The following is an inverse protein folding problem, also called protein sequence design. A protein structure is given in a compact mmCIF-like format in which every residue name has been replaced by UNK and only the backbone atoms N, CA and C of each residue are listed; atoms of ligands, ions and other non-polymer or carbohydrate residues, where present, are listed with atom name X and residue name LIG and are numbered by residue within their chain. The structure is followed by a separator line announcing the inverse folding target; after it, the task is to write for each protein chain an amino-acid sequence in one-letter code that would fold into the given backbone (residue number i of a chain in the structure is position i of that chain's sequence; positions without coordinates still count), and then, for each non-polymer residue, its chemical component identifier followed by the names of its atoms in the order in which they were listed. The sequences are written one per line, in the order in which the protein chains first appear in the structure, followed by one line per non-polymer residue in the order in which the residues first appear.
data_IF_788006009830
#
_entry.id   IF_788006009830
#
_cell.length_a   1.000
_cell.length_b   1.000
_cell.length_c   1.000
_cell.angle_alpha   90.00
_cell.angle_beta   90.00
_cell.angle_gamma   90.00
#
_symmetry.space_group_name_H-M   'P 1'
#
loop_
_entity.id
_entity.type
_entity.pdbx_description
1 polymer ?
#
# COMPACT_ATOMS: atom_id res chain seq x y z
N UNK A 1 23.22 14.28 -4.82
CA UNK A 1 22.24 14.59 -4.79
C UNK A 1 21.67 12.67 -5.09
N UNK A 2 20.77 12.57 -3.88
CA UNK A 2 20.23 10.87 -3.77
C UNK A 2 19.30 10.72 -5.48
N UNK A 3 19.64 10.71 -6.16
CA UNK A 3 18.35 10.30 -7.35
C UNK A 3 17.22 9.72 -7.50
N UNK A 4 17.43 9.00 -6.12
CA UNK A 4 15.88 7.88 -5.55
C UNK A 4 15.32 9.19 -4.99
N UNK A 5 15.21 9.91 -4.27
CA UNK A 5 14.67 11.30 -4.15
C UNK A 5 13.30 11.63 -4.85
N UNK A 6 14.90 12.20 -5.96
CA UNK A 6 13.78 12.80 -7.45
C UNK A 6 13.22 11.82 -7.98
N UNK A 7 13.46 10.47 -8.31
CA UNK A 7 12.60 9.37 -9.23
C UNK A 7 11.90 9.27 -7.97
N UNK A 8 11.77 9.08 -6.97
CA UNK A 8 10.02 9.11 -5.95
C UNK A 8 9.40 10.58 -6.38
N UNK A 9 9.83 11.30 -6.30
CA UNK A 9 8.84 12.55 -6.59
C UNK A 9 8.17 12.97 -8.01
N UNK A 10 9.01 12.08 -9.15
CA UNK A 10 8.48 12.46 -10.44
C UNK A 10 7.66 11.84 -10.76
N UNK A 11 8.03 10.59 -10.12
CA UNK A 11 6.80 9.35 -10.31
C UNK A 11 5.70 9.46 -9.56
N UNK A 12 5.52 9.66 -8.40
CA UNK A 12 4.79 10.08 -7.51
C UNK A 12 3.45 11.31 -8.51
N UNK A 13 4.56 12.38 -8.29
CA UNK A 13 3.44 13.94 -9.07
C UNK A 13 2.81 13.29 -10.39
N UNK A 14 3.32 11.58 -11.26
CA UNK A 14 2.48 11.38 -12.30
C UNK A 14 1.29 10.80 -11.53
N UNK A 15 1.73 9.84 -10.60
CA UNK A 15 0.75 8.82 -10.39
C UNK A 15 -0.76 9.65 -9.57
N UNK A 16 -0.25 10.82 -8.55
CA UNK A 16 -1.04 11.11 -7.78
C UNK A 16 -2.79 11.76 -8.81
N UNK A 17 -2.36 12.30 -9.91
CA UNK A 17 -3.34 12.72 -10.65
C UNK A 17 -4.53 11.67 -11.31
N UNK A 18 -3.66 10.63 -11.02
CA UNK A 18 -4.06 9.39 -11.83
C UNK A 18 -5.05 8.91 -10.65
N UNK A 19 -4.45 8.43 -9.66
CA UNK A 19 -5.03 8.09 -8.38
C UNK A 19 -6.39 8.91 -7.91
N UNK A 20 -6.03 10.35 -7.64
CA UNK A 20 -7.65 10.96 -7.78
C UNK A 20 -8.64 11.27 -8.59
N UNK A 21 -8.10 10.57 -10.24
CA UNK A 21 -9.14 10.15 -11.17
C UNK A 21 -9.69 9.27 -10.91
N UNK A 22 -8.92 8.12 -10.55
CA UNK A 22 -9.79 6.77 -9.85
C UNK A 22 -10.35 6.80 -8.49
N UNK A 23 -10.12 8.12 -7.95
CA UNK A 23 -10.80 7.97 -6.40
C UNK A 23 -12.12 8.47 -6.83
N UNK A 24 -12.04 9.27 -7.90
CA UNK A 24 -13.55 10.31 -8.15
C UNK A 24 -14.43 9.43 -8.89
N UNK A 25 -13.56 8.45 -9.74
CA UNK A 25 -14.66 7.45 -11.02
C UNK A 25 -14.88 6.29 -10.37
N UNK A 26 -14.41 5.75 -9.26
CA UNK A 26 -14.99 4.68 -8.00
C UNK A 26 -16.17 4.78 -6.59
N UNK A 27 -16.03 5.97 -6.54
CA UNK A 27 -17.27 6.59 -5.45
C UNK A 27 -17.30 5.87 -4.24
N UNK A 28 -18.24 6.00 -3.83
CA UNK A 28 -18.15 5.16 -2.70
C UNK A 28 -17.81 3.77 -2.56
N UNK A 29 -18.27 2.80 -3.40
CA UNK A 29 -17.58 1.47 -3.22
C UNK A 29 -16.11 1.84 -3.49
N UNK A 30 -15.34 2.53 -4.23
CA UNK A 30 -14.07 1.68 -3.98
C UNK A 30 -13.43 2.63 -3.27
N UNK A 31 -14.04 3.93 -2.57
CA UNK A 31 -13.13 5.31 -1.80
C UNK A 31 -11.88 4.56 -0.42
N UNK A 32 -12.42 3.54 -0.05
CA UNK A 32 -11.04 3.32 0.79
C UNK A 32 -9.86 2.81 0.06
N UNK A 33 -9.40 2.01 -1.10
CA UNK A 33 -8.63 1.75 -1.97
C UNK A 33 -7.71 2.76 -2.65
N UNK A 34 -8.94 4.23 -2.83
CA UNK A 34 -8.53 5.19 -3.71
C UNK A 34 -7.61 6.49 -2.86
N UNK A 35 -8.45 6.41 -1.75
CA UNK A 35 -8.13 7.42 -1.04
C UNK A 35 -6.58 7.03 0.01
N UNK A 36 -6.67 5.54 0.20
CA UNK A 36 -5.21 5.16 0.78
C UNK A 36 -3.56 5.48 -0.10
N UNK A 37 -4.41 5.10 -1.33
CA UNK A 37 -3.37 5.40 -2.47
C UNK A 37 -3.29 6.52 -2.95
N UNK A 38 -4.06 7.75 -2.89
CA UNK A 38 -3.83 9.09 -3.07
C UNK A 38 -3.36 9.67 -1.41
N UNK A 39 -2.79 8.87 -0.47
CA UNK A 39 -2.59 9.41 0.98
C UNK A 39 -1.06 8.91 0.91
N UNK A 40 -0.80 7.44 0.60
CA UNK A 40 0.54 6.69 -0.32
C UNK A 40 1.50 8.33 -1.25
N UNK A 41 0.65 8.21 -2.11
CA UNK A 41 1.15 9.17 -3.29
C UNK A 41 2.01 11.04 -2.75
N UNK A 42 0.45 11.26 -1.95
CA UNK A 42 0.96 12.46 -1.44
C UNK A 42 2.19 12.37 0.50
N UNK A 43 2.29 11.21 0.78
CA UNK A 43 3.05 11.08 1.39
C UNK A 43 4.60 11.17 0.36
N UNK A 44 4.60 10.15 -0.42
CA UNK A 44 5.52 10.30 -1.51
C UNK A 44 5.95 11.18 -2.17
N UNK A 45 5.14 12.08 -2.37
CA UNK A 45 6.06 13.23 -2.86
C UNK A 45 6.12 14.32 -2.18
N UNK A 46 5.91 14.43 -1.03
CA UNK A 46 6.48 14.89 0.44
C UNK A 46 7.95 14.74 0.87
N UNK A 47 7.97 13.17 0.84
CA UNK A 47 9.44 12.53 1.23
C UNK A 47 10.38 12.90 0.39
N UNK A 48 9.75 12.80 -1.14
CA UNK A 48 11.11 13.26 -2.24
C UNK A 48 11.36 14.44 -2.65
N UNK A 49 10.55 15.35 -2.02
CA UNK A 49 10.36 16.69 -2.30
C UNK A 49 11.43 17.25 -0.82
N UNK A 50 11.37 16.82 0.30
CA UNK A 50 12.52 16.78 1.53
C UNK A 50 13.71 16.48 1.12
N UNK A 51 13.48 15.24 0.70
CA UNK A 51 15.10 14.72 0.47
C UNK A 51 15.49 15.02 -0.92
N UNK A 52 14.89 15.70 -1.95
CA UNK A 52 15.53 16.29 -3.22
C UNK A 52 15.96 17.92 -2.90
N UNK A 53 15.40 18.27 -1.86
CA UNK A 53 15.99 19.58 -1.40
C UNK A 53 16.88 20.14 -0.55
N UNK A 54 17.85 19.11 0.23
CA UNK A 54 18.53 18.45 1.35
C UNK A 54 18.26 19.39 2.87
N UNK A 55 16.53 19.05 2.34
CA UNK A 55 16.21 20.35 3.78
C UNK A 55 16.01 19.23 5.09
N UNK A 56 15.70 17.97 5.14
CA UNK A 56 15.16 16.97 5.97
C UNK A 56 15.52 15.32 5.54
N UNK A 57 16.23 14.78 5.58
CA UNK A 57 17.01 13.72 4.93
C UNK A 57 16.32 12.53 6.02
N UNK A 58 16.42 12.74 6.75
CA UNK A 58 15.88 11.64 8.19
C UNK A 58 14.16 11.98 8.30
N UNK A 59 13.90 13.10 8.45
CA UNK A 59 12.23 12.95 8.17
C UNK A 59 11.67 12.28 6.81
N UNK A 60 12.65 12.76 5.63
CA UNK A 60 12.37 11.67 4.30
C UNK A 60 12.25 10.63 4.47
N UNK A 61 13.49 9.94 5.15
CA UNK A 61 13.54 8.57 5.22
C UNK A 61 12.35 7.86 5.99
N UNK A 62 12.14 8.78 6.85
CA UNK A 62 11.06 7.67 7.84
C UNK A 62 9.45 7.93 7.19
N UNK A 63 9.34 9.18 6.61
CA UNK A 63 8.26 8.76 5.82
C UNK A 63 7.95 7.97 4.75
N UNK A 64 9.40 7.60 4.10
CA UNK A 64 9.75 6.44 2.98
C UNK A 64 9.58 4.91 3.91
N UNK A 65 10.01 5.05 4.79
CA UNK A 65 9.06 3.94 5.95
C UNK A 65 8.04 3.37 6.27
N UNK A 66 7.40 4.92 6.92
CA UNK A 66 6.38 4.74 7.14
C UNK A 66 4.84 4.58 5.92
N UNK A 67 5.27 4.62 4.71
CA UNK A 67 4.72 4.96 3.46
C UNK A 67 4.10 3.29 2.93
N UNK A 68 4.38 2.44 3.75
CA UNK A 68 4.11 1.18 3.76
C UNK A 68 2.76 0.86 3.62
N UNK A 69 2.26 1.75 5.16
CA UNK A 69 1.23 1.58 5.77
C UNK A 69 -0.50 1.67 4.82
N UNK A 70 -0.24 3.27 4.22
CA UNK A 70 -1.11 3.37 3.27
C UNK A 70 -1.24 2.15 2.10
N UNK A 71 -0.45 1.97 1.54
CA UNK A 71 -0.12 0.75 0.40
C UNK A 71 -0.68 -0.09 0.92
N UNK A 72 -0.76 -1.05 2.23
CA UNK A 72 -1.14 -2.05 2.52
C UNK A 72 -2.76 -2.22 2.78
N UNK A 73 -3.27 -0.65 3.08
CA UNK A 73 -4.75 -0.09 3.10
C UNK A 73 -5.36 -0.44 1.92
N UNK A 74 -4.61 -0.03 1.43
CA UNK A 74 -4.96 0.60 -0.16
C UNK A 74 -5.21 -0.42 -0.98
N UNK A 75 -4.57 -1.60 -0.64
CA UNK A 75 -5.06 -3.28 -0.99
C UNK A 75 -5.95 -4.01 -0.48
N UNK A 76 -6.20 -3.64 0.80
CA UNK A 76 -7.46 -3.97 1.81
C UNK A 76 -8.41 -3.67 0.96
N UNK A 77 -8.83 -2.24 0.68
CA UNK A 77 -9.66 -1.23 -0.04
C UNK A 77 -10.16 -1.80 -1.44
N UNK A 78 -8.86 -2.51 -2.16
CA UNK A 78 -9.34 -3.29 -3.29
C UNK A 78 -9.82 -4.49 -3.28
N UNK A 79 -9.15 -5.40 -1.79
CA UNK A 79 -10.13 -6.61 -1.87
C UNK A 79 -11.40 -6.44 -1.63
N UNK A 80 -11.75 -5.49 -0.22
CA UNK A 80 -13.25 -5.22 0.01
C UNK A 80 -13.75 -4.89 -1.39
N UNK A 81 -13.50 -4.00 -2.35
CA UNK A 81 -14.51 -3.52 -3.40
C UNK A 81 -14.64 -4.79 -3.91
N UNK A 82 -13.28 -5.36 -4.52
CA UNK A 82 -13.87 -6.61 -5.74
C UNK A 82 -14.40 -7.93 -4.93
N UNK A 83 -14.85 -7.79 -3.85
CA UNK A 83 -15.95 -8.72 -3.19
C UNK A 83 -16.86 -8.37 -3.37
N UNK A 84 -17.07 -7.01 -3.07
CA UNK A 84 -18.62 -6.28 -3.40
C UNK A 84 -19.05 -6.62 -4.52
N UNK A 85 -17.69 -6.65 -5.30
CA UNK A 85 -18.14 -6.75 -7.08
C UNK A 85 -18.81 -8.01 -7.60
N UNK A 86 -18.00 -9.04 -6.95
CA UNK A 86 -17.90 -10.36 -7.04
C UNK A 86 -19.50 -10.70 -6.28
N UNK A 87 -19.39 -10.80 -5.32
CA UNK A 87 -20.37 -11.06 -4.71
C UNK A 87 -20.99 -10.10 -3.33
N UNK A 88 -21.87 -9.24 -4.49
CA UNK A 88 -22.90 -8.26 -3.66
C UNK A 88 -24.11 -8.65 -2.42
N UNK A 89 -24.58 -9.46 -2.61
CA UNK A 89 -24.70 -10.64 -1.46
C UNK A 89 -24.37 -11.25 -0.19
N UNK A 90 -22.93 -11.03 -0.16
CA UNK A 90 -21.83 -11.25 1.01
C UNK A 90 -22.50 -10.20 2.28
N UNK A 91 -22.20 -10.78 3.46
CA UNK A 91 -22.49 -9.98 5.02
C UNK A 91 -21.58 -9.11 4.57
N UNK A 92 -22.00 -7.27 4.27
CA UNK A 92 -20.87 -6.32 4.43
C UNK A 92 -20.58 -6.52 5.86
N UNK A 93 -20.86 -6.81 6.57
CA UNK A 93 -19.52 -6.10 8.26
C UNK A 93 -18.97 -7.16 8.12
N UNK A 94 -18.36 -8.59 7.93
CA UNK A 94 -17.35 -9.33 7.88
C UNK A 94 -16.43 -8.38 6.62
N UNK A 95 -16.56 -8.08 5.76
CA UNK A 95 -15.61 -7.13 4.59
C UNK A 95 -15.09 -5.97 5.83
N UNK A 96 -16.24 -5.09 6.71
CA UNK A 96 -15.82 -3.72 7.31
C UNK A 96 -15.00 -4.47 8.68
N UNK A 97 -15.62 -5.38 9.14
CA UNK A 97 -14.49 -5.87 10.15
C UNK A 97 -12.86 -5.87 9.71
N UNK A 98 -12.63 -7.15 8.39
CA UNK A 98 -11.45 -7.14 8.05
C UNK A 98 -10.76 -6.01 8.06
N UNK A 99 -11.20 -4.57 6.94
CA UNK A 99 -11.14 -3.43 7.09
C UNK A 99 -10.66 -2.86 8.30
N UNK A 100 -11.34 -2.77 9.10
CA UNK A 100 -11.03 -1.89 10.71
C UNK A 100 -9.84 -2.80 11.60
N UNK A 101 -9.67 -4.80 11.04
CA UNK A 101 -8.86 -5.33 11.73
C UNK A 101 -7.43 -4.94 11.12
N UNK A 102 -7.41 -4.64 9.62
CA UNK A 102 -6.28 -4.58 9.25
C UNK A 102 -5.75 -3.09 9.11
N UNK A 103 -6.83 -2.16 9.39
CA UNK A 103 -6.36 -0.88 9.53
C UNK A 103 -5.78 -0.56 11.41
N UNK A 104 -6.49 -1.43 11.80
CA UNK A 104 -5.25 -1.19 13.56
C UNK A 104 -4.24 -1.87 13.44
N UNK A 105 -4.34 -3.15 13.03
CA UNK A 105 -3.03 -3.29 12.81
C UNK A 105 -1.61 -2.72 12.20
N UNK A 106 -2.41 -1.99 11.19
CA UNK A 106 -1.27 -0.67 9.93
C UNK A 106 -1.57 -0.12 10.94
N UNK A 107 -1.83 0.76 11.48
CA UNK A 107 -2.45 1.97 12.54
C UNK A 107 -0.94 1.83 13.67
N UNK A 108 -1.03 0.99 14.37
CA UNK A 108 0.08 0.24 15.23
C UNK A 108 1.31 -0.07 14.52
N UNK A 109 0.98 -0.62 13.63
CA UNK A 109 3.03 -0.76 13.05
C UNK A 109 3.52 0.36 12.58
N UNK A 110 2.63 1.44 12.61
CA UNK A 110 2.83 2.70 12.23
C UNK A 110 3.66 3.84 13.44
N UNK A 111 2.52 3.54 14.56
CA UNK A 111 2.62 3.87 15.78
C UNK A 111 4.34 3.66 16.51
N UNK A 112 4.34 2.32 16.30
CA UNK A 112 5.37 1.98 16.80
C UNK A 112 6.64 1.81 15.83
N UNK A 113 7.36 2.01 14.95
CA UNK A 113 7.66 2.53 14.01
C UNK A 113 8.66 3.33 14.39
N UNK A 114 7.24 4.78 13.95
CA UNK A 114 7.38 5.96 14.05
C UNK A 114 8.42 6.18 15.16
N UNK A 115 7.71 6.04 16.64
CA UNK A 115 8.64 5.94 18.26
C UNK A 115 9.69 5.25 18.50
N UNK A 116 9.96 4.44 17.55
CA UNK A 116 11.03 3.87 17.84
C UNK A 116 11.99 3.99 17.03
N UNK A 117 12.20 4.47 15.84
CA UNK A 117 12.69 4.85 14.97
C UNK A 117 13.10 6.52 15.09
N UNK A 118 12.12 7.26 15.56
CA UNK A 118 12.49 8.93 15.90
C UNK A 118 13.58 8.85 17.53
N UNK A 119 13.40 7.94 18.23
CA UNK A 119 13.91 7.41 19.60
C UNK A 119 15.49 7.26 19.68
N UNK A 120 16.03 6.67 18.49
CA UNK A 120 16.78 6.08 17.78
C UNK A 120 17.57 6.85 17.35
N UNK A 121 17.20 7.83 15.81
CA UNK A 121 17.75 8.67 15.20
C UNK A 121 18.16 10.32 16.00
N UNK A 122 17.10 10.38 16.85
CA UNK A 122 17.59 12.11 17.88
C UNK A 122 18.31 11.67 18.89
N UNK A 123 18.79 10.45 18.90
CA UNK A 123 19.87 9.98 19.47
C UNK A 123 19.59 10.08 20.95
N UNK A 124 18.30 9.57 21.54
CA UNK A 124 17.59 9.46 22.95
C UNK A 124 17.37 8.18 22.70
N UNK A 125 17.57 6.96 22.40
CA UNK A 125 17.33 5.96 22.93
C UNK A 125 16.90 5.67 24.00
N UNK A 126 15.21 5.10 24.67
CA UNK A 126 14.78 4.00 25.38
C UNK A 126 14.83 2.82 25.44
N UNK A 127 15.03 2.23 26.57
CA UNK A 127 15.63 1.03 26.90
C UNK A 127 14.31 0.22 25.45
N UNK A 128 13.58 0.58 25.50
CA UNK A 128 12.12 0.10 24.28
C UNK A 128 11.77 0.38 22.88
N UNK A 129 12.75 1.50 22.24
CA UNK A 129 12.69 2.00 21.50
C UNK A 129 13.24 0.96 20.31
N UNK A 130 14.12 -0.07 20.35
CA UNK A 130 14.74 -0.76 19.06
C UNK A 130 13.39 -1.83 19.49
N UNK A 131 13.02 -2.37 20.46
CA UNK A 131 11.78 -3.40 20.67
C UNK A 131 10.75 -2.84 19.94
N UNK A 132 9.73 -1.33 19.74
CA UNK A 132 8.76 -0.96 19.51
C UNK A 132 8.91 -0.46 17.82
N UNK A 133 10.43 -0.39 17.52
CA UNK A 133 10.45 -0.83 15.98
C UNK A 133 10.99 -1.76 14.77
N UNK A 134 11.30 -3.30 15.90
CA UNK A 134 11.04 -4.23 15.19
C UNK A 134 9.53 -4.37 15.74
N UNK A 135 8.50 -4.61 16.65
CA UNK A 135 7.72 -4.86 16.50
C UNK A 135 6.42 -3.97 16.14
N UNK A 136 6.57 -2.91 15.75
CA UNK A 136 6.01 -2.22 13.97
C UNK A 136 6.14 -2.37 12.93
N UNK A 137 7.41 -3.20 12.54
CA UNK A 137 7.67 -4.02 11.13
C UNK A 137 7.34 -5.48 11.53
N UNK A 138 7.39 -6.19 12.30
CA UNK A 138 6.41 -7.06 12.10
C UNK A 138 5.05 -6.85 12.30
N UNK A 139 4.12 -5.93 12.95
CA UNK A 139 2.70 -5.60 12.67
C UNK A 139 2.97 -5.20 11.48
N UNK A 140 3.76 -4.82 10.32
CA UNK A 140 3.68 -4.75 8.84
C UNK A 140 3.59 -5.93 7.85
N UNK A 141 4.63 -6.96 8.89
CA UNK A 141 4.26 -8.42 8.03
C UNK A 141 3.23 -8.98 8.34
N UNK A 142 2.50 -9.00 9.28
CA UNK A 142 1.23 -9.36 10.15
C UNK A 142 0.22 -8.98 9.40
N UNK A 143 -0.13 -7.78 8.98
CA UNK A 143 -0.65 -6.97 8.26
C UNK A 143 -0.93 -7.49 6.96
N UNK A 144 0.57 -7.47 5.85
CA UNK A 144 0.35 -8.05 4.92
C UNK A 144 -0.09 -9.66 4.76
N UNK A 145 0.53 -10.46 5.65
CA UNK A 145 -0.03 -11.70 6.03
C UNK A 145 -1.45 -12.03 6.01
N UNK A 146 -2.38 -11.40 7.00
CA UNK A 146 -3.96 -11.26 6.67
C UNK A 146 -4.73 -10.73 5.40
N UNK A 147 -3.60 -9.63 4.44
CA UNK A 147 -4.08 -9.15 3.68
C UNK A 147 -4.15 -10.19 2.21
N UNK A 148 -3.18 -11.43 2.25
CA UNK A 148 -2.61 -12.56 1.42
C UNK A 148 -3.55 -13.66 1.70
N UNK A 149 -3.69 -13.72 3.35
CA UNK A 149 -5.25 -15.11 3.26
C UNK A 149 -6.44 -14.58 3.10
N UNK A 150 -6.59 -13.38 3.02
CA UNK A 150 -8.28 -12.26 2.92
C UNK A 150 -7.87 -12.60 1.21
N UNK A 151 -7.16 -12.15 0.98
CA UNK A 151 -7.09 -12.00 -0.93
C UNK A 151 -7.49 -13.26 -1.32
N UNK A 152 -6.58 -14.29 -0.89
CA UNK A 152 -7.03 -16.13 -1.17
C UNK A 152 -8.44 -16.54 -0.85
N UNK A 153 -8.58 -15.95 0.29
CA UNK A 153 -10.52 -16.30 0.61
C UNK A 153 -11.16 -15.95 -0.53
N UNK A 154 -11.42 -14.24 -0.86
CA UNK A 154 -12.18 -14.03 -1.66
C UNK A 154 -11.21 -14.41 -2.86
N UNK A 155 -10.86 -15.34 -3.19
CA UNK A 155 -11.07 -16.32 -4.44
C UNK A 155 -11.45 -17.20 -4.44
N UNK A 156 -12.17 -18.06 -3.41
CA UNK A 156 -12.61 -19.07 -2.96
C UNK A 156 -14.16 -18.53 -4.38
N UNK A 157 -14.65 -20.14 -5.05
CA UNK A 157 -15.76 -20.08 -5.65
C UNK A 157 -17.06 -19.47 -5.19
N UNK A 158 -17.02 -19.76 -3.72
CA UNK A 158 -18.16 -19.13 -3.10
C UNK A 158 -18.42 -17.80 -2.79
N UNK A 159 -17.46 -17.12 -2.64
CA UNK A 159 -17.17 -15.30 -2.91
C UNK A 159 -17.67 -15.18 -3.96
N UNK A 160 -18.04 -15.73 -5.32
CA UNK A 160 -18.36 -15.29 -6.57
C UNK A 160 -20.15 -15.77 -6.91
N UNK A 161 -20.60 -14.73 -6.56
CA UNK A 161 -21.51 -14.48 -7.15
C UNK A 161 -22.09 -15.25 -9.37
N UNK A 162 -22.78 -16.19 -9.49
CA UNK A 162 -22.89 -16.45 -11.08
C UNK A 162 -23.24 -15.44 -11.78
N UNK A 163 -23.86 -14.67 -11.49
CA UNK A 163 -24.96 -13.53 -11.71
C UNK A 163 -24.34 -12.09 -11.84
N UNK A 164 -23.35 -12.33 -10.94
CA UNK A 164 -22.78 -10.55 -10.55
C UNK A 164 -22.56 -9.88 -11.75
N UNK A 165 -23.10 -8.72 -12.24
CA UNK A 165 -23.08 -7.52 -13.38
C UNK A 165 -21.30 -7.30 -13.21
N UNK A 166 -21.02 -7.04 -12.44
CA UNK A 166 -19.83 -6.36 -12.37
C UNK A 166 -18.33 -7.67 -11.41
N UNK A 167 -18.47 -8.95 -11.57
CA UNK A 167 -18.01 -10.05 -11.60
C UNK A 167 -16.18 -9.73 -12.08
N UNK A 168 -16.68 -9.26 -13.05
CA UNK A 168 -15.49 -9.40 -13.94
C UNK A 168 -14.36 -8.18 -13.81
N UNK A 169 -15.08 -6.99 -13.24
CA UNK A 169 -14.02 -5.80 -12.84
C UNK A 169 -13.72 -6.11 -11.59
N UNK A 170 -14.15 -6.82 -10.09
CA UNK A 170 -13.85 -7.38 -9.09
C UNK A 170 -12.53 -8.41 -9.19
N UNK A 171 -12.86 -9.25 -10.29
CA UNK A 171 -11.70 -9.81 -10.63
C UNK A 171 -10.60 -9.75 -10.93
N UNK A 172 -10.70 -8.61 -11.98
CA UNK A 172 -9.44 -7.67 -12.43
C UNK A 172 -8.76 -7.06 -10.88
N UNK A 173 -9.40 -6.53 -10.36
CA UNK A 173 -8.84 -5.70 -8.57
C UNK A 173 -8.67 -6.71 -8.24
N UNK A 174 -8.87 -7.74 -7.61
CA UNK A 174 -8.23 -8.89 -7.05
C UNK A 174 -7.21 -9.39 -7.51
N UNK A 175 -6.91 -9.54 -8.92
CA UNK A 175 -5.85 -10.22 -9.91
C UNK A 175 -4.68 -9.20 -8.97
N UNK A 176 -4.68 -7.90 -9.58
CA UNK A 176 -4.00 -6.48 -9.27
C UNK A 176 -3.29 -6.57 -7.76
N UNK A 177 -4.84 -6.88 -6.59
CA UNK A 177 -3.94 -6.98 -5.33
C UNK A 177 -3.02 -8.18 -5.43
N UNK A 178 -3.36 -9.37 -5.64
CA UNK A 178 -2.17 -10.59 -5.65
C UNK A 178 -1.11 -10.27 -6.06
N UNK A 179 -0.81 -9.29 -7.04
CA UNK A 179 0.81 -8.89 -7.97
C UNK A 179 1.13 -8.13 -7.03
N UNK A 180 0.62 -6.40 -6.37
CA UNK A 180 0.68 -5.62 -5.44
C UNK A 180 1.13 -6.39 -4.17
N UNK A 181 0.53 -7.45 -3.84
CA UNK A 181 1.00 -8.12 -2.40
C UNK A 181 2.41 -8.43 -2.55
N UNK A 182 2.47 -9.03 -3.44
CA UNK A 182 4.34 -9.72 -3.88
C UNK A 182 5.07 -8.81 -3.78
N UNK A 183 4.72 -7.01 -4.04
CA UNK A 183 6.18 -6.26 -4.47
C UNK A 183 6.02 -5.73 -2.85
N UNK A 184 4.94 -5.45 -1.94
CA UNK A 184 4.73 -5.16 -0.62
C UNK A 184 4.76 -6.10 0.33
N UNK A 185 5.01 -7.57 -0.32
CA UNK A 185 5.34 -8.96 0.38
C UNK A 185 7.12 -8.28 0.90
N UNK A 186 8.02 -8.05 -0.72
CA UNK A 186 9.16 -8.00 -0.59
C UNK A 186 9.64 -6.72 0.35
N UNK A 187 8.95 -5.77 0.52
CA UNK A 187 9.55 -4.15 1.21
C UNK A 187 9.18 -5.05 2.65
N UNK A 188 7.79 -5.64 3.18
CA UNK A 188 7.53 -5.71 4.74
C UNK A 188 8.56 -6.21 5.03
N UNK A 189 9.07 -7.38 4.09
CA UNK A 189 10.20 -8.86 4.94
C UNK A 189 11.56 -8.22 5.39
N UNK A 190 11.68 -7.49 3.90
CA UNK A 190 13.44 -6.39 3.89
C UNK A 190 13.02 -5.57 5.49
N UNK A 191 12.71 -4.88 5.20
CA UNK A 191 12.32 -3.96 6.37
C UNK A 191 12.15 -4.53 7.63
N UNK A 192 12.02 -5.46 8.18
CA UNK A 192 11.95 -6.47 8.97
C UNK A 192 13.52 -6.86 9.33
N UNK A 193 13.90 -7.07 8.10
CA UNK A 193 15.01 -8.04 8.22
C UNK A 193 15.87 -7.14 8.59
N UNK A 194 15.91 -6.21 7.90
CA UNK A 194 16.81 -5.03 8.46
C UNK A 194 16.63 -4.64 10.18
N UNK A 195 16.06 -4.18 10.23
CA UNK A 195 15.10 -3.78 11.63
C UNK A 195 15.69 -5.05 13.18
N UNK A 196 15.02 -6.51 12.37
CA UNK A 196 15.92 -7.64 13.16
C UNK A 196 17.16 -7.52 13.08
N UNK A 197 18.28 -7.81 12.37
CA UNK A 197 19.64 -7.98 12.17
C UNK A 197 20.50 -6.62 12.49
N UNK A 198 19.96 -5.66 12.58
CA UNK A 198 20.72 -4.22 12.31
C UNK A 198 21.89 -4.06 11.33
N UNK A 199 21.88 -4.79 10.07
CA UNK A 199 22.78 -4.40 9.45
C UNK A 199 22.91 -3.32 8.61
N UNK A 200 23.75 -2.74 8.50
CA UNK A 200 24.10 -1.24 7.80
C UNK A 200 24.23 -1.13 6.81
N UNK A 201 24.36 -2.64 5.93
CA UNK A 201 24.39 -2.79 4.87
C UNK A 201 22.59 -2.51 4.04
N UNK A 202 21.75 -3.00 4.53
CA UNK A 202 20.14 -2.89 4.71
C UNK A 202 19.87 -1.93 5.20
N UNK A 203 20.73 -0.77 5.83
CA UNK A 203 19.91 0.30 5.57
C UNK A 203 19.57 1.04 5.11
N UNK A 204 17.44 1.52 5.34
CA UNK A 204 17.08 2.58 4.22
C UNK A 204 17.51 3.99 4.22
N UNK A 205 18.58 4.09 5.01
CA UNK A 205 19.39 5.75 5.28
C UNK A 205 20.91 5.60 4.92
N UNK A 206 21.49 4.21 5.39
CA UNK A 206 22.78 4.25 5.03
C UNK A 206 23.31 3.05 4.14
N UNK A 207 22.48 1.97 3.54
CA UNK A 207 22.70 1.41 2.84
C UNK A 207 23.11 1.84 1.23
N UNK A 208 23.08 0.90 0.41
CA UNK A 208 23.45 1.10 -0.90
C UNK A 208 22.08 1.64 -1.56
N UNK A 209 22.70 2.78 -2.40
CA UNK A 209 21.72 3.09 -3.92
C UNK A 209 20.80 2.06 -4.25
N UNK A 210 21.90 0.74 -4.70
CA UNK A 210 21.19 -0.25 -5.42
C UNK A 210 20.34 -1.14 -4.25
N UNK A 211 20.53 -1.60 -2.61
CA UNK A 211 19.44 -1.64 -2.17
C UNK A 211 18.55 -1.08 -1.64
N UNK A 212 18.29 0.55 -1.55
CA UNK A 212 17.22 0.89 -1.64
C UNK A 212 16.60 0.93 -2.49
N UNK A 213 17.04 1.09 -4.03
CA UNK A 213 16.50 0.92 -5.46
C UNK A 213 15.15 -0.01 -5.64
N UNK A 214 16.15 -1.01 -5.30
CA UNK A 214 15.74 -2.36 -5.51
C UNK A 214 14.55 -3.03 -3.97
N UNK A 215 15.16 -2.91 -3.05
CA UNK A 215 14.09 -3.25 -2.28
C UNK A 215 13.21 -2.56 -0.92
N UNK A 216 13.34 -1.00 -1.66
CA UNK A 216 12.03 0.02 -1.02
C UNK A 216 11.84 0.38 -2.56
N UNK A 217 12.19 1.71 -3.26
CA UNK A 217 11.11 2.38 -4.42
C UNK A 217 11.10 1.42 -4.91
N UNK A 218 11.57 0.64 -5.98
CA UNK A 218 11.27 -0.45 -6.85
C UNK A 218 9.63 -1.46 -6.75
N UNK A 219 9.67 -2.15 -5.51
CA UNK A 219 7.90 -2.69 -5.09
C UNK A 219 7.24 -1.87 -4.99
N UNK A 220 7.35 -0.80 -3.99
CA UNK A 220 6.54 0.52 -3.69
C UNK A 220 6.20 0.97 -5.35
N UNK A 221 7.07 1.75 -5.93
CA UNK A 221 6.36 1.69 -7.53
C UNK A 221 5.53 0.75 -8.43
N UNK A 222 6.11 -0.28 -8.31
CA UNK A 222 5.51 -1.63 -9.30
C UNK A 222 4.00 -1.75 -8.40
N UNK A 223 4.35 -1.54 -7.73
CA UNK A 223 2.59 -2.20 -6.74
C UNK A 223 1.57 -0.93 -6.46
N UNK A 224 1.97 -0.12 -6.63
CA UNK A 224 1.39 1.23 -7.17
C UNK A 224 1.16 1.65 -8.45
N UNK A 225 1.92 1.40 -9.24
CA UNK A 225 1.50 1.44 -10.85
C UNK A 225 0.46 0.12 -11.29
N UNK A 226 0.79 -1.24 -10.72
CA UNK A 226 -0.15 -1.87 -10.97
C UNK A 226 -1.63 -1.39 -10.37
N UNK A 227 -1.74 -1.18 -9.13
CA UNK A 227 -3.04 -0.91 -8.71
C UNK A 227 -3.81 0.27 -9.67
N UNK A 228 -3.11 1.67 -9.91
CA UNK A 228 -3.17 2.39 -10.38
C UNK A 228 -3.91 2.01 -11.93
N UNK A 229 -3.09 0.95 -12.73
CA UNK A 229 -3.23 0.48 -14.06
C UNK A 229 -4.79 -0.13 -13.76
N UNK A 230 -4.80 -0.85 -12.68
CA UNK A 230 -6.07 -1.89 -12.55
C UNK A 230 -7.14 -1.11 -12.69
N UNK A 231 -7.11 0.07 -11.62
CA UNK A 231 -8.28 1.08 -11.05
C UNK A 231 -8.82 1.75 -12.55
N UNK A 232 -7.84 2.11 -13.53
CA UNK A 232 -7.82 2.73 -15.11
C UNK A 232 -9.09 1.50 -16.02
N UNK A 233 -8.58 0.63 -16.13
CA UNK A 233 -8.82 -0.64 -16.51
C UNK A 233 -10.22 -1.26 -15.96
N UNK A 234 -10.66 -1.02 -14.73
CA UNK A 234 -11.63 -1.57 -14.44
C UNK A 234 -13.13 -0.86 -14.78
N UNK A 235 -12.67 0.67 -15.20
CA UNK A 235 -13.43 1.42 -15.56
C UNK A 235 -13.39 1.52 -16.47
N UNK A 236 -12.65 0.92 -17.70
CA UNK A 236 -13.08 1.25 -19.01
C UNK A 236 -14.02 -0.06 -19.38
N UNK A 237 -14.15 -0.61 -18.83
CA UNK A 237 -15.20 -1.93 -18.88
C UNK A 237 -16.29 -1.06 -18.08
N UNK A 238 -16.71 -0.04 -17.31
CA UNK A 238 -17.70 0.13 -16.77
C UNK A 238 -18.40 1.21 -17.84
N UNK A 239 -17.63 1.78 -18.43
CA UNK A 239 -18.23 2.82 -19.88
C UNK A 239 -18.89 1.82 -20.42
N UNK A 240 -18.27 0.85 -21.33
CA UNK A 240 -18.71 -0.23 -22.51
C UNK A 240 -20.14 -0.96 -22.23
N UNK A 241 -20.32 -1.07 -21.15
CA UNK A 241 -21.08 -1.69 -20.14
C UNK A 241 -22.73 -0.71 -20.59
N UNK A 242 -22.33 0.85 -20.04
CA UNK A 242 -23.32 1.56 -20.12
C UNK A 242 -23.43 1.71 -21.85
N UNK A 243 -22.69 1.48 -22.72
CA UNK A 243 -22.79 2.15 -24.06
C UNK A 243 -23.78 0.75 -24.60
N UNK A 244 -23.69 -0.14 -24.32
CA UNK A 244 -24.62 -1.54 -24.33
C UNK A 244 -26.12 -1.40 -23.87
N UNK A 245 -26.09 -0.88 -23.37
CA UNK A 245 -27.80 -0.27 -22.85
C UNK A 245 -28.73 0.55 -23.36
N UNK A 246 -27.32 1.74 -24.15
CA UNK A 246 -28.41 2.28 -24.88
C UNK A 246 -28.94 2.21 -26.16
N UNK A 247 -30.43 2.49 -26.82
CA UNK A 247 -30.80 2.14 -27.84
C UNK A 247 -30.43 2.63 -29.05
#
# INVERSE_FOLDING_TARGET
MNWLFVADLVLYIILLPLTVYNLWTHLWAGFLAWYYLGVFCAVRVIAGGLGAGNSDTMVASILIGVGTSPLILTVDGLVHEARVLRNPTANPWIGWGFVALVTGVSGAGVGLSVSGALDIYNGHPKPNSLGHWQAGAALFVAAWALEVIWALLSLLPFNRARDAPRGRDGTLLLHASFVALVFIGIRVIYTLIFVCTQRMDLSPITGTTAVRAVLIFLPEALAALMITIAGLKSRNRLLKVSNSFEP
#
